data_IF_519419259580
#
_entry.id   IF_519419259580
#
_cell.length_a   1.000
_cell.length_b   1.000
_cell.length_c   1.000
_cell.angle_alpha   90.00
_cell.angle_beta   90.00
_cell.angle_gamma   90.00
#
_symmetry.space_group_name_H-M   'P 1'
#
loop_
_entity.id
_entity.type
_entity.pdbx_description
1 polymer ?
#
# COMPACT_ATOMS: atom_id res chain seq x y z
N UNK A 1 -9.30 -28.28 10.46
CA UNK A 1 -7.97 -27.52 11.30
C UNK A 1 -7.34 -25.86 9.75
N UNK A 2 -7.72 -24.63 9.88
CA UNK A 2 -7.44 -23.93 9.33
C UNK A 2 -5.85 -23.59 9.98
N UNK A 3 -4.92 -23.62 9.16
CA UNK A 3 -3.89 -23.00 9.51
C UNK A 3 -3.56 -21.81 9.59
N UNK A 4 -2.75 -20.50 9.91
CA UNK A 4 -2.53 -19.59 9.91
C UNK A 4 -0.78 -19.73 8.54
N UNK A 5 -1.04 -19.11 7.11
CA UNK A 5 -0.05 -19.02 6.76
C UNK A 5 1.29 -17.53 6.33
N UNK A 6 0.39 -16.67 6.90
CA UNK A 6 0.73 -15.54 6.83
C UNK A 6 0.14 -14.24 7.95
N UNK A 7 0.80 -13.85 8.83
CA UNK A 7 1.03 -12.44 8.94
C UNK A 7 1.87 -11.45 9.08
N UNK A 8 0.72 -10.18 8.59
CA UNK A 8 1.51 -8.97 8.17
C UNK A 8 1.61 -7.84 9.17
N UNK A 9 2.02 -7.17 9.75
CA UNK A 9 2.53 -6.19 10.67
C UNK A 9 2.50 -4.83 9.93
N UNK A 10 1.89 -3.74 9.91
CA UNK A 10 1.74 -2.51 9.59
C UNK A 10 2.43 -1.35 10.01
N UNK A 11 2.79 -0.56 9.88
CA UNK A 11 3.41 0.71 11.01
C UNK A 11 2.10 2.05 10.33
N UNK A 12 1.50 3.04 10.59
CA UNK A 12 0.48 3.33 10.46
C UNK A 12 0.16 4.31 8.73
N UNK A 13 1.22 4.29 8.07
CA UNK A 13 0.76 4.40 6.80
C UNK A 13 1.37 3.50 5.86
N UNK A 14 0.91 2.47 6.14
CA UNK A 14 0.95 1.14 5.36
C UNK A 14 2.54 0.70 4.98
N UNK A 15 3.45 1.42 5.46
CA UNK A 15 4.49 0.64 5.64
C UNK A 15 4.70 -1.25 6.06
N UNK A 16 5.60 -2.06 5.55
CA UNK A 16 5.53 -3.28 6.47
C UNK A 16 6.45 -3.39 7.58
N UNK A 17 6.40 -3.93 8.64
CA UNK A 17 7.24 -4.03 9.40
C UNK A 17 7.91 -5.67 9.43
N UNK A 18 8.80 -5.71 9.80
CA UNK A 18 10.14 -6.60 10.18
C UNK A 18 9.53 -7.66 11.03
N UNK A 19 8.49 -8.08 11.72
CA UNK A 19 8.01 -8.92 12.34
C UNK A 19 7.16 -9.73 11.58
N UNK A 20 6.75 -9.08 10.40
CA UNK A 20 5.63 -10.13 9.75
C UNK A 20 6.41 -11.41 9.35
N UNK A 21 5.42 -12.48 9.37
CA UNK A 21 5.75 -14.31 8.97
C UNK A 21 4.66 -14.84 7.75
N UNK A 22 5.69 -15.62 7.47
CA UNK A 22 4.61 -16.77 6.21
C UNK A 22 5.47 -16.19 4.46
N UNK A 23 6.22 -15.31 4.77
CA UNK A 23 7.13 -14.98 3.34
C UNK A 23 5.97 -13.99 2.85
N UNK A 24 6.22 -13.83 1.52
CA UNK A 24 5.95 -12.98 0.47
C UNK A 24 4.55 -13.77 -0.32
N UNK A 25 3.54 -14.45 -0.02
CA UNK A 25 2.81 -15.59 -0.14
C UNK A 25 1.67 -14.82 -0.82
N UNK A 26 1.45 -13.61 -0.56
CA UNK A 26 -0.23 -12.69 -0.96
C UNK A 26 0.72 -11.46 -1.24
N UNK A 27 0.03 -10.78 -2.37
CA UNK A 27 0.63 -9.97 -3.24
C UNK A 27 -0.29 -8.55 -2.76
N UNK A 28 -1.79 -8.67 -2.17
CA UNK A 28 -2.66 -7.66 -1.99
C UNK A 28 -1.78 -7.66 -0.14
N UNK A 29 -1.79 -6.66 0.13
CA UNK A 29 -1.63 -5.87 1.93
C UNK A 29 -2.85 -4.99 2.42
N UNK A 30 -2.09 -3.63 2.47
CA UNK A 30 -2.34 -2.92 3.31
C UNK A 30 -3.84 -2.16 2.29
N UNK A 31 -5.04 -2.06 3.22
CA UNK A 31 -6.07 -1.76 2.40
C UNK A 31 -6.39 -2.90 1.40
N UNK A 32 -6.16 -3.47 1.32
CA UNK A 32 -6.55 -4.67 0.29
C UNK A 32 -6.05 -4.06 -1.16
N UNK A 33 -4.83 -3.70 -1.05
CA UNK A 33 -4.21 -3.08 -2.25
C UNK A 33 -2.72 -3.75 -2.90
N UNK A 34 -2.70 -4.05 -3.70
CA UNK A 34 -1.42 -4.65 -4.17
C UNK A 34 -0.55 -3.74 -4.02
N UNK A 35 0.46 -5.08 -3.05
CA UNK A 35 2.08 -3.86 -2.95
C UNK A 35 2.50 -4.44 -4.44
N UNK A 36 3.20 -3.02 -5.15
CA UNK A 36 4.60 -3.63 -6.11
C UNK A 36 5.50 -2.81 -5.37
N UNK A 37 6.78 -3.65 -6.00
CA UNK A 37 8.00 -3.82 -5.17
C UNK A 37 8.71 -3.44 -6.77
N UNK A 38 8.29 -2.79 -7.66
CA UNK A 38 9.34 -2.29 -8.90
C UNK A 38 10.19 -1.46 -7.90
N UNK A 39 11.53 -1.85 -9.20
CA UNK A 39 12.51 -0.78 -8.39
C UNK A 39 12.94 -0.64 -6.89
N UNK A 40 12.19 -1.68 -6.17
CA UNK A 40 12.77 -1.72 -4.36
C UNK A 40 11.86 -0.58 -4.26
N UNK A 41 10.88 -0.29 -4.57
CA UNK A 41 9.81 1.01 -4.31
C UNK A 41 8.71 0.20 -3.59
N UNK A 42 8.35 -0.35 -2.45
CA UNK A 42 7.15 -0.81 -1.83
C UNK A 42 5.62 0.27 -1.71
N UNK A 43 5.10 0.56 -3.02
CA UNK A 43 3.81 0.74 -3.71
C UNK A 43 2.55 0.80 -3.58
N UNK A 44 1.54 1.02 -3.38
CA UNK A 44 0.25 0.30 -3.31
C UNK A 44 -0.18 0.57 -4.69
N UNK A 45 -0.81 -0.09 -5.41
CA UNK A 45 -1.56 0.12 -6.69
C UNK A 45 -3.02 0.59 -6.41
N UNK A 46 -3.13 1.79 -6.20
CA UNK A 46 -4.91 2.08 -6.01
C UNK A 46 -5.86 1.90 -7.46
N UNK A 47 -5.02 1.75 -8.57
CA UNK A 47 -5.72 1.39 -9.96
C UNK A 47 -5.60 3.32 -10.26
N UNK A 48 -5.98 4.17 -10.01
CA UNK A 48 -6.10 5.73 -10.42
C UNK A 48 -4.51 6.63 -9.87
N UNK A 49 -4.18 6.16 -9.09
CA UNK A 49 -2.92 6.21 -8.29
C UNK A 49 -1.99 5.40 -7.44
N UNK A 50 -0.80 5.39 -7.37
CA UNK A 50 0.00 4.46 -6.36
C UNK A 50 0.41 5.75 -5.03
N UNK A 51 0.08 4.62 -4.44
CA UNK A 51 0.34 5.27 -2.60
C UNK A 51 1.66 4.99 -2.64
N UNK A 52 2.79 5.92 -1.70
CA UNK A 52 3.81 5.48 -1.03
C UNK A 52 4.02 5.49 0.39
N UNK A 53 4.02 4.13 1.08
CA UNK A 53 3.74 3.65 2.27
C UNK A 53 4.91 4.49 3.39
N UNK A 54 5.88 4.53 2.25
CA UNK A 54 7.88 4.81 3.26
C UNK A 54 7.06 6.31 3.31
N UNK A 55 6.74 7.13 2.24
CA UNK A 55 6.40 8.61 2.36
C UNK A 55 4.66 9.20 3.12
N UNK A 56 4.09 8.20 3.02
CA UNK A 56 2.72 8.33 3.63
C UNK A 56 1.60 9.23 2.84
N UNK A 57 2.02 9.34 0.94
CA UNK A 57 1.39 10.06 0.12
C UNK A 57 0.84 9.26 -1.15
N UNK A 58 0.39 10.61 -1.88
CA UNK A 58 0.40 9.53 -3.47
C UNK A 58 1.62 10.52 -4.34
N UNK A 59 1.63 9.47 -5.31
CA UNK A 59 3.13 9.88 -6.15
C UNK A 59 2.80 10.95 -7.50
N UNK A 60 1.34 10.92 -7.77
CA UNK A 60 0.45 11.81 -8.53
C UNK A 60 -0.30 12.81 -8.65
N UNK A 61 -0.50 13.70 -8.44
CA UNK A 61 -1.78 14.76 -7.96
C UNK A 61 -3.17 13.74 -8.49
N UNK A 62 -4.14 13.88 -7.73
CA UNK A 62 -5.59 13.15 -7.91
C UNK A 62 -5.72 14.04 -9.53
N UNK A 63 -6.23 12.81 -10.21
CA UNK A 63 -6.73 13.37 -11.70
C UNK A 63 -8.37 14.11 -11.40
N UNK A 64 -8.99 14.20 -10.46
CA UNK A 64 -9.60 15.46 -10.35
C UNK A 64 -9.77 16.44 -9.44
N UNK A 65 -8.17 16.41 -9.09
CA UNK A 65 -8.02 17.62 -7.88
C UNK A 65 -8.60 19.12 -8.62
N UNK A 66 -8.75 18.99 -9.81
CA UNK A 66 -9.87 20.36 -10.39
C UNK A 66 -10.77 20.66 -10.21
N UNK A 67 -12.00 19.44 -10.07
CA UNK A 67 -12.61 19.90 -9.69
C UNK A 67 -13.79 19.87 -8.37
N UNK A 68 -12.33 18.78 -7.58
CA UNK A 68 -12.91 18.74 -5.87
C UNK A 68 -11.60 19.26 -5.24
N UNK A 69 -10.90 20.71 -4.84
CA UNK A 69 -10.10 21.21 -4.67
C UNK A 69 -10.16 20.94 -3.36
N UNK A 70 -11.21 20.97 -2.29
CA UNK A 70 -11.47 21.30 -1.01
C UNK A 70 -11.05 19.93 -0.24
N UNK A 71 -11.23 18.24 -1.53
CA UNK A 71 -11.16 17.44 -0.75
C UNK A 71 -10.20 16.27 -1.33
N UNK A 72 -9.93 16.91 -2.63
CA UNK A 72 -8.73 16.52 -3.25
C UNK A 72 -7.43 16.51 -2.46
N UNK A 73 -6.54 15.00 -2.20
CA UNK A 73 -5.31 15.13 -1.10
C UNK A 73 -4.18 15.16 -2.34
#
# INVERSE_FOLDING_TARGET
>A
MKNVVQVINYKTFGGLMGESTGGDTQTYKYNGKELDRINGLDWYDYGARNYDAALGRWHVVDPLAEKYYNVSP
#
